data_IF_268058538167
#
_entry.id   IF_268058538167
#
_cell.length_a   1.000
_cell.length_b   1.000
_cell.length_c   1.000
_cell.angle_alpha   90.00
_cell.angle_beta   90.00
_cell.angle_gamma   90.00
#
_symmetry.space_group_name_H-M   'P 1'
#
loop_
_entity.id
_entity.type
_entity.pdbx_description
1 polymer ?
#
# COMPACT_ATOMS: atom_id res chain seq x y z
N UNK A 1 -10.87 4.73 10.53
CA UNK A 1 -10.80 3.11 9.63
C UNK A 1 -10.46 3.23 8.18
N UNK A 2 -9.72 2.77 8.07
CA UNK A 2 -8.80 2.97 6.18
C UNK A 2 -8.64 1.38 6.17
N UNK A 3 -9.49 0.98 4.82
CA UNK A 3 -9.44 0.10 4.21
C UNK A 3 -9.19 -0.04 2.63
N UNK A 4 -7.92 -0.82 1.96
CA UNK A 4 -7.94 -0.88 0.73
C UNK A 4 -8.14 -2.52 -0.06
N UNK A 5 -9.08 -2.82 -0.56
CA UNK A 5 -9.52 -3.67 -1.30
C UNK A 5 -9.00 -4.16 -2.63
N UNK A 6 -8.36 -5.29 -2.76
CA UNK A 6 -8.29 -5.54 -4.36
C UNK A 6 -7.53 -4.71 -4.95
N UNK A 7 -6.53 -3.58 -4.57
CA UNK A 7 -5.54 -2.68 -4.99
C UNK A 7 -4.71 -3.11 -6.06
N UNK A 8 -4.91 -2.77 -7.52
CA UNK A 8 -3.73 -2.75 -8.41
C UNK A 8 -2.75 -1.31 -8.37
N UNK A 9 -1.59 -0.84 -8.53
CA UNK A 9 -1.08 -0.17 -8.68
C UNK A 9 0.27 -0.68 -9.89
N UNK A 10 0.44 0.50 -10.54
CA UNK A 10 2.24 0.78 -11.52
C UNK A 10 2.39 2.07 -11.21
N UNK A 11 3.56 1.95 -11.22
CA UNK A 11 4.52 3.03 -11.73
C UNK A 11 5.41 2.61 -12.42
N UNK A 12 5.10 3.54 -13.62
CA UNK A 12 5.70 3.46 -15.38
C UNK A 12 5.70 1.74 -15.60
N UNK A 13 6.52 0.95 -16.07
CA UNK A 13 6.77 -0.22 -16.39
C UNK A 13 6.39 -1.27 -14.83
N UNK A 14 6.33 -0.60 -13.69
CA UNK A 14 6.78 -1.36 -12.82
C UNK A 14 5.29 -1.65 -11.86
N UNK A 15 4.67 -2.75 -11.76
CA UNK A 15 3.56 -3.26 -10.99
C UNK A 15 4.20 -3.22 -9.46
N UNK A 16 3.53 -2.26 -8.46
CA UNK A 16 3.80 -1.88 -6.80
C UNK A 16 3.12 -2.87 -6.61
N UNK A 17 1.61 -3.32 -6.38
CA UNK A 17 0.76 -3.70 -6.08
C UNK A 17 -0.05 -4.61 -7.16
N UNK A 18 -0.69 -5.98 -6.77
CA UNK A 18 -1.44 -6.68 -7.54
C UNK A 18 -2.49 -7.43 -6.81
N UNK A 19 -3.62 -7.06 -6.77
CA UNK A 19 -4.78 -7.29 -5.87
C UNK A 19 -4.20 -7.19 -4.82
N UNK A 20 -3.26 -6.46 -3.87
CA UNK A 20 -3.49 -5.79 -2.28
C UNK A 20 -4.87 -5.61 -2.13
N UNK A 21 -4.60 -6.19 -0.70
CA UNK A 21 -5.59 -5.47 0.46
C UNK A 21 -4.75 -5.08 1.76
N UNK A 22 -5.68 -4.12 2.24
CA UNK A 22 -5.02 -3.62 3.87
C UNK A 22 -6.29 -3.01 4.22
N UNK A 23 -5.76 -2.69 5.93
CA UNK A 23 -6.74 -2.81 6.70
C UNK A 23 -5.98 -1.55 7.50
N UNK A 24 -6.57 -0.69 8.48
CA UNK A 24 -5.71 0.49 9.45
C UNK A 24 -6.45 0.68 10.12
N UNK A 25 -6.66 0.24 11.45
CA UNK A 25 -7.59 0.32 12.67
C UNK A 25 -7.25 1.59 13.28
N UNK A 26 -8.95 1.96 13.79
CA UNK A 26 -8.58 3.13 14.53
C UNK A 26 -7.51 3.20 15.72
N UNK A 27 -7.05 4.41 16.25
CA UNK A 27 -6.32 3.87 17.48
C UNK A 27 -5.30 3.05 17.67
N UNK A 28 -4.56 2.45 16.35
CA UNK A 28 -3.75 1.97 15.96
C UNK A 28 -2.60 2.75 15.40
N UNK A 29 -0.88 2.11 16.14
CA UNK A 29 -0.26 2.80 15.39
C UNK A 29 0.49 1.99 13.86
N UNK A 30 0.16 1.95 12.83
CA UNK A 30 0.59 0.82 12.15
C UNK A 30 2.03 1.43 11.34
N UNK A 31 2.87 0.56 11.06
CA UNK A 31 4.12 0.73 10.42
C UNK A 31 4.00 0.03 8.73
N UNK A 32 4.21 0.90 7.91
CA UNK A 32 4.23 0.08 6.39
C UNK A 32 5.71 0.29 6.22
N UNK A 33 6.10 -1.25 5.80
CA UNK A 33 7.76 -1.21 5.69
C UNK A 33 8.02 -2.41 4.83
N UNK A 34 9.75 -2.09 4.26
CA UNK A 34 10.05 -2.45 3.13
C UNK A 34 11.11 -1.96 2.21
N UNK A 35 11.90 -2.68 1.24
CA UNK A 35 12.76 -2.25 0.40
C UNK A 35 12.47 -0.84 0.04
N UNK A 36 13.33 0.05 -0.71
CA UNK A 36 13.23 0.91 -1.71
C UNK A 36 12.65 1.15 -2.50
N UNK A 37 11.34 1.46 -3.10
CA UNK A 37 10.58 1.56 -4.36
C UNK A 37 9.79 0.29 -4.27
N UNK A 38 9.46 -0.03 -2.97
CA UNK A 38 8.77 -1.42 -3.09
C UNK A 38 6.83 -0.13 -2.70
N UNK A 39 7.11 0.50 -3.43
CA UNK A 39 5.57 1.06 -3.47
C UNK A 39 4.71 1.67 -1.90
N UNK A 40 5.77 1.89 -1.00
CA UNK A 40 5.11 2.47 0.51
C UNK A 40 4.83 4.06 0.22
N UNK A 41 5.61 4.70 -0.41
CA UNK A 41 4.87 6.35 -0.56
C UNK A 41 4.10 5.77 -1.53
N UNK A 42 3.95 5.32 -2.37
CA UNK A 42 2.88 5.35 -3.50
C UNK A 42 1.38 4.67 -3.03
N UNK A 43 1.70 4.10 -2.39
CA UNK A 43 -0.13 3.52 -1.55
C UNK A 43 -1.00 4.54 -0.79
N UNK A 44 0.02 5.92 -0.13
CA UNK A 44 -0.45 7.06 0.42
C UNK A 44 -0.67 8.24 -0.88
N UNK A 45 -0.52 8.47 -2.09
CA UNK A 45 -0.65 9.12 -2.60
C UNK A 45 -1.77 8.50 -3.94
#
# INVERSE_FOLDING_TARGET
MIHLTNISKQHGSRVLFHNASMQILPATRTGLVGPNGAGKTTVFR
#
